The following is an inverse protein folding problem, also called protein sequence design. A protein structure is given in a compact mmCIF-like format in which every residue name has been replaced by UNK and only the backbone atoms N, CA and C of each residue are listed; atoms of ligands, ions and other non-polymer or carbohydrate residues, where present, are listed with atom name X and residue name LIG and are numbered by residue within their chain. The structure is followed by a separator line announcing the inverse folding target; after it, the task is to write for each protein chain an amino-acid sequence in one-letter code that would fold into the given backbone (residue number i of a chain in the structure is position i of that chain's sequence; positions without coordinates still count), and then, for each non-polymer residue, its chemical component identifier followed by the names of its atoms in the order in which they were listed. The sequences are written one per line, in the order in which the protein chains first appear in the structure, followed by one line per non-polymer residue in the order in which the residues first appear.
data_IF_517657562608
#
_entry.id   IF_517657562608
#
_cell.length_a   1.000
_cell.length_b   1.000
_cell.length_c   1.000
_cell.angle_alpha   90.00
_cell.angle_beta   90.00
_cell.angle_gamma   90.00
#
_symmetry.space_group_name_H-M   'P 1'
#
loop_
_entity.id
_entity.type
_entity.pdbx_description
1 polymer ?
#
# COMPACT_ATOMS: atom_id res chain seq x y z
N UNK A 1 -1.79 -17.26 -4.33
CA UNK A 1 -0.44 -16.66 -4.14
C UNK A 1 0.31 -15.93 -2.48
N UNK A 2 -1.21 -15.67 -1.76
CA UNK A 2 -0.63 -15.25 -0.83
C UNK A 2 0.61 -16.80 0.27
N UNK A 3 -0.44 -17.41 0.48
CA UNK A 3 0.44 -18.70 1.38
C UNK A 3 1.83 -18.81 0.66
N UNK A 4 1.96 -18.72 -0.78
CA UNK A 4 3.09 -18.96 -1.26
C UNK A 4 4.50 -18.02 -0.87
N UNK A 5 4.32 -16.68 -0.89
CA UNK A 5 4.76 -15.16 -0.36
C UNK A 5 4.80 -15.47 1.02
N UNK A 6 4.11 -15.71 1.62
CA UNK A 6 4.54 -15.81 3.38
C UNK A 6 5.15 -16.98 3.63
N UNK A 7 5.04 -18.20 2.90
CA UNK A 7 6.05 -19.34 2.85
C UNK A 7 7.84 -18.82 2.53
N UNK A 8 7.70 -17.80 1.32
CA UNK A 8 8.91 -17.50 0.61
C UNK A 8 9.47 -16.30 2.12
N UNK A 9 8.64 -15.22 3.28
CA UNK A 9 9.10 -14.62 4.00
C UNK A 9 9.60 -15.72 5.23
N UNK A 10 9.00 -16.71 5.43
CA UNK A 10 9.59 -17.96 6.56
C UNK A 10 10.75 -18.53 6.47
N UNK A 11 11.11 -18.77 4.89
CA UNK A 11 12.80 -19.57 4.70
C UNK A 11 13.63 -18.42 4.21
N UNK A 12 13.28 -16.97 4.37
CA UNK A 12 14.86 -15.95 4.04
C UNK A 12 15.35 -15.12 5.31
N UNK A 13 16.51 -14.87 5.56
CA UNK A 13 16.62 -14.08 6.89
C UNK A 13 16.28 -12.54 6.07
N UNK A 14 16.19 -12.28 4.90
CA UNK A 14 16.05 -11.22 4.52
C UNK A 14 15.14 -11.21 2.88
N UNK A 15 13.68 -9.99 2.10
CA UNK A 15 12.93 -10.49 1.77
C UNK A 15 12.23 -9.33 1.38
N UNK A 16 12.20 -8.59 0.36
CA UNK A 16 11.31 -7.41 0.24
C UNK A 16 11.03 -7.59 -0.45
N UNK A 17 9.69 -7.23 -1.02
CA UNK A 17 8.64 -7.55 -2.09
C UNK A 17 8.16 -6.07 -1.97
N UNK A 18 7.79 -5.44 -3.25
CA UNK A 18 7.05 -4.15 -3.49
C UNK A 18 5.86 -4.61 -4.25
N UNK A 19 4.54 -4.24 -4.30
CA UNK A 19 3.02 -4.48 -4.59
C UNK A 19 2.13 -3.27 -4.68
N UNK A 20 1.96 -3.50 -5.52
CA UNK A 20 1.26 -2.14 -6.47
C UNK A 20 -0.76 -2.23 -5.60
N UNK A 21 -1.10 -1.88 -4.91
CA UNK A 21 -2.68 -2.59 -4.04
C UNK A 21 -3.79 -2.62 -5.19
N UNK A 22 -3.75 -1.09 -5.34
CA UNK A 22 -4.62 -0.75 -6.94
C UNK A 22 -4.63 -2.09 -8.25
N UNK A 23 -3.31 -2.50 -8.39
CA UNK A 23 -3.04 -3.84 -9.34
C UNK A 23 -3.33 -2.73 -11.07
N UNK A 24 -3.31 -3.16 -11.78
CA UNK A 24 -3.01 -2.78 -13.55
C UNK A 24 -4.50 -1.98 -13.68
N UNK A 25 -5.30 -1.75 -13.39
CA UNK A 25 -6.29 -1.34 -13.68
C UNK A 25 -6.76 0.24 -13.30
N UNK A 26 -5.88 1.60 -14.06
CA UNK A 26 -6.81 2.63 -13.42
C UNK A 26 -7.99 2.96 -12.99
N UNK A 27 -7.94 4.14 -11.96
CA UNK A 27 -9.71 3.89 -10.96
C UNK A 27 -9.64 2.89 -10.79
N UNK A 28 -9.45 1.74 -9.91
CA UNK A 28 -10.16 0.70 -9.50
C UNK A 28 -10.96 1.14 -8.30
N UNK A 29 -11.92 0.46 -7.80
CA UNK A 29 -13.09 0.64 -7.21
C UNK A 29 -12.53 -0.03 -5.48
N UNK A 30 -11.72 -0.70 -5.61
CA UNK A 30 -11.23 -1.26 -4.15
C UNK A 30 -9.84 -2.12 -4.59
N UNK A 31 -9.30 -1.66 -3.95
CA UNK A 31 -7.61 -2.61 -3.60
C UNK A 31 -7.85 -4.19 -3.11
N UNK A 32 -6.78 -4.54 -3.98
CA UNK A 32 -6.48 -6.18 -3.64
C UNK A 32 -5.57 -6.11 -2.38
N UNK A 33 -6.33 -7.14 -1.21
CA UNK A 33 -5.71 -6.80 0.08
C UNK A 33 -4.83 -7.73 0.04
N UNK A 34 -4.48 -8.56 -1.10
CA UNK A 34 -3.32 -9.35 -0.92
C UNK A 34 -1.90 -9.05 0.10
N UNK A 35 -1.73 -7.80 -0.24
CA UNK A 35 -0.53 -7.51 0.32
C UNK A 35 -0.80 -7.48 2.05
N UNK A 36 -1.85 -6.90 2.36
CA UNK A 36 -2.61 -7.06 3.86
C UNK A 36 -1.97 -8.55 4.63
N UNK A 37 -2.75 -9.31 3.84
CA UNK A 37 -2.83 -10.47 4.18
C UNK A 37 -1.60 -11.44 4.37
N UNK A 38 -0.56 -11.04 3.46
CA UNK A 38 0.77 -11.52 3.51
C UNK A 38 1.21 -10.84 4.60
N UNK A 39 1.47 -9.20 4.85
CA UNK A 39 2.14 -8.85 5.76
C UNK A 39 1.17 -9.27 7.32
N UNK A 40 0.47 -9.54 7.84
CA UNK A 40 -0.56 -9.75 8.95
C UNK A 40 0.11 -11.32 9.34
N UNK A 41 0.12 -12.51 7.83
CA UNK A 41 0.16 -13.52 8.11
C UNK A 41 1.93 -14.17 8.30
N UNK A 42 2.60 -13.26 7.58
CA UNK A 42 3.57 -13.37 7.86
C UNK A 42 5.06 -12.64 9.07
N UNK A 43 3.77 -11.98 9.83
CA UNK A 43 4.35 -10.77 10.81
C UNK A 43 5.65 -10.25 10.24
N UNK A 44 5.29 -9.36 9.45
CA UNK A 44 6.45 -8.29 8.67
C UNK A 44 5.52 -6.95 8.79
N UNK A 45 5.90 -6.31 8.24
CA UNK A 45 5.34 -4.46 8.15
C UNK A 45 5.27 -4.14 6.70
N UNK A 46 4.43 -3.88 6.61
CA UNK A 46 3.95 -2.45 5.54
C UNK A 46 4.61 -1.26 5.27
N UNK A 47 5.81 -1.10 4.47
CA UNK A 47 6.06 0.22 4.05
C UNK A 47 5.37 0.90 3.15
N UNK A 48 4.97 2.12 3.31
CA UNK A 48 4.50 3.04 2.03
C UNK A 48 5.57 3.52 1.19
N UNK A 49 5.39 3.48 0.06
CA UNK A 49 5.94 3.82 -1.06
C UNK A 49 5.56 5.15 -1.68
N UNK A 50 5.58 6.41 -1.32
CA UNK A 50 5.03 7.55 -2.22
C UNK A 50 5.65 8.41 -3.02
N UNK A 51 5.35 8.76 -4.35
CA UNK A 51 6.27 9.35 -5.52
C UNK A 51 5.30 10.37 -5.44
N UNK A 52 5.75 11.75 -4.94
CA UNK A 52 5.18 12.76 -5.35
C UNK A 52 5.66 13.59 -6.56
N UNK A 53 5.16 14.14 -7.67
CA UNK A 53 5.48 14.61 -9.06
C UNK A 53 5.60 15.78 -8.54
N UNK A 54 4.59 16.56 -7.53
CA UNK A 54 5.01 18.34 -7.62
C UNK A 54 6.48 18.43 -7.21
N UNK A 55 7.14 17.47 -5.55
CA UNK A 55 8.35 17.82 -5.64
C UNK A 55 9.64 17.31 -5.93
N UNK A 56 8.98 15.94 -6.72
CA UNK A 56 9.77 15.02 -7.71
C UNK A 56 10.15 14.54 -7.00
N UNK A 57 10.12 14.01 -5.87
CA UNK A 57 10.50 12.77 -4.74
C UNK A 57 9.84 11.82 -4.76
N UNK A 58 10.59 10.84 -4.13
CA UNK A 58 10.50 9.97 -3.59
C UNK A 58 10.28 9.34 -1.96
N UNK A 59 9.75 9.17 -0.97
CA UNK A 59 9.81 9.30 0.46
C UNK A 59 9.01 7.11 0.52
N UNK A 60 9.99 7.57 1.55
CA UNK A 60 9.09 5.84 2.94
C UNK A 60 8.31 6.28 3.84
N UNK A 61 7.48 7.28 3.42
CA UNK A 61 7.06 8.23 5.29
C UNK A 61 6.62 7.63 6.35
N UNK A 62 6.32 6.19 6.45
CA UNK A 62 5.73 5.15 7.21
C UNK A 62 6.14 3.85 7.48
N UNK A 63 5.77 2.96 8.03
CA UNK A 63 6.06 1.83 8.62
C UNK A 63 4.75 0.89 9.36
N UNK A 64 4.10 0.39 8.74
CA UNK A 64 2.71 0.24 9.48
C UNK A 64 3.12 -1.71 9.68
N UNK A 65 2.40 -1.55 11.29
CA UNK A 65 2.39 -3.24 11.87
C UNK A 65 1.07 -3.78 11.26
N UNK A 66 0.46 -4.53 10.13
CA UNK A 66 -0.83 -4.82 10.28
C UNK A 66 -2.18 -5.29 11.63
N UNK A 67 -2.28 -4.53 12.20
CA UNK A 67 -3.34 -4.61 13.61
C UNK A 67 -4.75 -5.39 13.24
N UNK A 68 -5.61 -5.42 14.36
CA UNK A 68 -6.47 -6.44 14.50
C UNK A 68 -7.61 -5.28 13.69
N UNK A 69 -8.05 -4.28 13.41
CA UNK A 69 -8.66 -3.30 12.81
C UNK A 69 -8.13 -2.98 11.34
N UNK A 70 -8.57 -4.06 10.25
CA UNK A 70 -8.31 -3.84 8.65
C UNK A 70 -8.48 -2.79 8.41
N UNK A 71 -9.56 -2.36 8.85
CA UNK A 71 -10.26 -1.10 8.13
C UNK A 71 -9.84 0.38 8.94
N UNK A 72 -8.93 0.29 9.98
CA UNK A 72 -9.00 1.56 10.63
C UNK A 72 -7.06 1.61 9.66
N UNK A 73 -6.13 0.40 9.73
CA UNK A 73 -5.11 0.75 8.90
C UNK A 73 -5.13 1.33 7.32
N UNK A 74 -6.17 0.48 6.95
CA UNK A 74 -6.05 0.77 5.32
C UNK A 74 -6.96 2.18 5.55
N UNK A 75 -7.09 3.08 6.17
CA UNK A 75 -7.71 4.77 6.08
C UNK A 75 -6.41 4.85 6.16
N UNK A 76 -5.70 4.48 7.17
CA UNK A 76 -4.37 4.85 7.49
C UNK A 76 -3.40 5.10 6.15
N UNK A 77 -3.76 3.86 5.81
CA UNK A 77 -2.66 4.06 4.29
C UNK A 77 -3.03 4.94 3.46
N UNK A 78 -4.07 4.79 2.94
CA UNK A 78 -4.75 5.89 2.11
C UNK A 78 -5.37 7.31 2.23
N UNK A 79 -5.14 7.53 3.37
CA UNK A 79 -4.10 9.31 3.76
C UNK A 79 -3.22 9.61 3.14
N UNK A 80 -2.40 8.56 4.00
CA UNK A 80 -0.84 8.78 3.09
C UNK A 80 -0.74 9.14 2.30
N UNK A 81 -1.37 7.60 1.42
CA UNK A 81 -1.16 7.66 -0.57
C UNK A 81 -1.39 9.63 -0.89
N UNK A 82 -2.85 9.87 -0.33
CA UNK A 82 -3.36 10.95 -0.94
C UNK A 82 -2.45 12.03 -0.41
N UNK A 83 -1.82 12.32 0.58
CA UNK A 83 -0.69 13.18 0.52
C UNK A 83 0.27 13.36 -0.40
N UNK A 84 0.90 13.02 -1.24
CA UNK A 84 1.77 12.88 -2.01
C UNK A 84 0.69 13.51 -3.34
N UNK A 85 1.16 14.55 -4.36
CA UNK A 85 0.75 15.37 -5.40
C UNK A 85 0.82 14.14 -6.58
N UNK A 86 -0.09 13.40 -7.03
CA UNK A 86 0.00 12.18 -8.27
C UNK A 86 0.45 12.64 -9.24
N UNK A 87 0.81 12.16 -10.54
CA UNK A 87 0.78 12.45 -11.97
C UNK A 87 -0.11 12.66 -12.81
N UNK A 88 -1.65 11.81 -12.19
CA UNK A 88 -2.55 11.81 -13.04
C UNK A 88 -3.71 11.66 -12.00
N UNK A 89 -4.01 12.83 -11.52
CA UNK A 89 -5.17 12.87 -10.30
C UNK A 89 -6.46 12.22 -10.66
N UNK A 90 -6.93 11.93 -11.81
CA UNK A 90 -8.40 11.48 -12.48
C UNK A 90 -7.94 10.43 -12.99
N UNK A 91 -6.54 9.47 -12.38
CA UNK A 91 -6.56 7.77 -12.59
C UNK A 91 -6.26 7.39 -10.96
N UNK A 92 -6.42 8.08 -9.88
CA UNK A 92 -6.48 7.63 -8.70
C UNK A 92 -7.29 6.34 -8.45
N UNK A 93 -7.29 5.18 -7.71
CA UNK A 93 -8.11 3.97 -7.27
C UNK A 93 -9.35 5.62 -6.41
N UNK A 94 -10.76 4.32 -6.12
CA UNK A 94 -11.51 5.35 -5.39
C UNK A 94 -11.24 5.14 -4.08
N UNK A 95 -10.26 4.21 -3.58
CA UNK A 95 -9.97 4.81 -1.61
C UNK A 95 -9.19 5.96 -1.57
N UNK A 96 -8.18 5.93 -2.40
CA UNK A 96 -6.87 6.93 -2.02
C UNK A 96 -7.89 8.51 -3.00
N UNK A 97 -8.68 8.42 -3.89
CA UNK A 97 -9.41 9.39 -4.63
C UNK A 97 -10.36 10.33 -3.19
N UNK A 98 -10.88 9.32 -2.62
CA UNK A 98 -11.94 9.77 -1.29
C UNK A 98 -11.39 10.47 -0.49
N UNK A 99 -10.15 10.12 0.18
CA UNK A 99 -8.85 11.15 0.63
C UNK A 99 -8.00 12.43 0.08
N UNK A 100 -8.52 12.00 -1.04
CA UNK A 100 -7.37 13.28 -2.48
C UNK A 100 -8.35 14.79 -2.29
N UNK A 101 -8.25 15.59 -0.96
CA UNK A 101 -8.69 16.53 -1.05
C UNK A 101 -8.05 17.77 -2.07
N UNK A 102 -7.33 17.84 -3.02
CA UNK A 102 -6.90 18.72 -3.58
C UNK A 102 -7.43 18.75 -5.01
#
# INVERSE_FOLDING_TARGET
MVEQTVAQFRQRDKLLIAVTPEGTRSNAEQWKLGFYHIAKQANVPIILALADYQAKTFSFPVVIYPGDDMEADLQQIYAHFASATPKHPGKLSVPVREHYRK
#
